data_IF_267955252491
#
_entry.id   IF_267955252491
#
_cell.length_a   1.000
_cell.length_b   1.000
_cell.length_c   1.000
_cell.angle_alpha   90.00
_cell.angle_beta   90.00
_cell.angle_gamma   90.00
#
_symmetry.space_group_name_H-M   'P 1'
#
loop_
_entity.id
_entity.type
_entity.pdbx_description
1 polymer ?
#
# COMPACT_ATOMS: atom_id res chain seq x y z
N UNK A 1 -5.25 13.23 -0.46
CA UNK A 1 -5.17 13.23 -2.01
C UNK A 1 -5.85 12.15 -1.88
N UNK A 2 -7.40 11.68 -2.39
CA UNK A 2 -8.53 10.77 -2.26
C UNK A 2 -9.14 11.32 -3.40
N UNK A 3 -9.29 10.08 -4.67
CA UNK A 3 -10.25 9.86 -5.28
C UNK A 3 -11.31 8.46 -5.00
N UNK A 4 -12.80 9.29 -4.66
CA UNK A 4 -13.31 8.54 -4.59
C UNK A 4 -13.64 7.46 -5.79
N UNK A 5 -13.97 6.41 -5.00
CA UNK A 5 -14.25 5.18 -6.09
C UNK A 5 -12.36 4.37 -6.69
N UNK A 6 -11.52 4.84 -6.98
CA UNK A 6 -10.17 4.79 -7.69
C UNK A 6 -9.89 3.50 -7.08
N UNK A 7 -9.46 3.33 -6.05
CA UNK A 7 -9.23 2.23 -5.51
C UNK A 7 -9.88 1.09 -6.08
N UNK A 8 -11.42 0.95 -6.25
CA UNK A 8 -12.46 -0.31 -6.21
C UNK A 8 -12.32 -0.42 -7.77
N UNK A 9 -11.73 0.72 -8.46
CA UNK A 9 -11.51 0.30 -10.11
C UNK A 9 -10.06 -0.35 -10.38
N UNK A 10 -9.47 0.28 -9.57
CA UNK A 10 -7.90 -0.49 -9.68
C UNK A 10 -8.18 -2.04 -9.04
N UNK A 11 -8.80 -2.20 -8.12
CA UNK A 11 -8.57 -3.55 -7.82
C UNK A 11 -9.68 -4.76 -8.47
N UNK A 12 -10.53 -4.07 -8.90
CA UNK A 12 -11.18 -5.24 -10.53
C UNK A 12 -10.29 -5.24 -11.20
N UNK A 13 -9.49 -3.91 -12.04
CA UNK A 13 -8.51 -4.02 -13.10
C UNK A 13 -7.01 -4.85 -12.72
N UNK A 14 -6.87 -5.07 -11.69
CA UNK A 14 -5.69 -5.94 -11.01
C UNK A 14 -6.10 -7.40 -11.16
N UNK A 15 -7.41 -8.04 -10.98
CA UNK A 15 -7.55 -9.26 -11.22
C UNK A 15 -8.02 -9.66 -12.42
N UNK A 16 -8.51 -8.73 -13.21
CA UNK A 16 -8.40 -9.31 -14.88
C UNK A 16 -7.26 -9.25 -14.97
N UNK A 17 -5.89 -8.25 -14.98
CA UNK A 17 -5.06 -8.35 -15.85
C UNK A 17 -4.28 -9.68 -14.93
N UNK A 18 -4.27 -10.32 -13.61
CA UNK A 18 -3.45 -11.62 -13.22
C UNK A 18 -4.42 -12.59 -14.11
N UNK A 19 -5.57 -12.45 -14.56
CA UNK A 19 -6.16 -13.90 -15.14
C UNK A 19 -5.74 -15.12 -14.73
N UNK A 20 -5.96 -14.97 -13.50
CA UNK A 20 -5.63 -16.14 -13.26
C UNK A 20 -4.28 -17.04 -12.92
N UNK A 21 -3.22 -16.37 -13.25
CA UNK A 21 -2.08 -16.72 -13.28
C UNK A 21 -1.19 -17.11 -11.32
N UNK A 22 -1.80 -15.92 -10.67
CA UNK A 22 -1.38 -16.49 -9.33
C UNK A 22 -3.10 -16.23 -8.62
N UNK A 23 -2.65 -17.24 -8.04
CA UNK A 23 -4.39 -17.68 -7.32
C UNK A 23 -3.94 -17.70 -5.67
N UNK A 24 -3.98 -16.86 -5.14
CA UNK A 24 -4.39 -16.93 -4.08
C UNK A 24 -5.72 -15.74 -3.30
N UNK A 25 -5.86 -16.36 -1.68
CA UNK A 25 -7.19 -15.61 -1.16
C UNK A 25 -7.37 -14.30 -0.91
N UNK A 26 -5.73 -13.83 -1.04
CA UNK A 26 -5.39 -12.28 -0.89
C UNK A 26 -6.12 -11.19 -2.04
N UNK A 27 -6.10 -12.16 -3.18
CA UNK A 27 -6.46 -11.50 -4.27
C UNK A 27 -7.92 -12.13 -5.11
N UNK A 28 -8.19 -13.45 -4.68
CA UNK A 28 -9.77 -13.59 -5.00
C UNK A 28 -10.93 -12.63 -3.81
N UNK A 29 -10.71 -12.95 -2.45
CA UNK A 29 -11.80 -12.66 -1.45
C UNK A 29 -11.22 -11.34 -0.78
N UNK A 30 -9.96 -11.14 -0.16
CA UNK A 30 -9.43 -10.00 0.47
C UNK A 30 -8.63 -9.04 -0.10
N UNK A 31 -8.97 -8.67 -1.65
CA UNK A 31 -8.16 -7.47 -2.52
C UNK A 31 -8.50 -6.60 -1.56
N UNK A 32 -9.90 -5.98 -0.47
CA UNK A 32 -9.95 -4.80 -0.09
C UNK A 32 -8.84 -5.05 1.27
N UNK A 33 -8.51 -5.88 2.09
CA UNK A 33 -7.21 -5.79 2.47
C UNK A 33 -5.91 -6.05 1.90
N UNK A 34 -5.87 -6.31 0.34
CA UNK A 34 -4.20 -6.22 0.11
C UNK A 34 -4.08 -4.59 -0.90
N UNK A 35 -4.87 -4.39 -0.97
CA UNK A 35 -4.81 -2.87 -1.51
C UNK A 35 -5.84 -2.02 -1.31
N UNK A 36 -5.03 -1.84 -0.24
CA UNK A 36 -5.60 -0.21 1.04
C UNK A 36 -5.41 1.25 0.56
N UNK A 37 -5.65 2.15 0.93
CA UNK A 37 -5.76 3.38 1.32
C UNK A 37 -4.27 3.26 2.66
N UNK A 38 -3.51 4.44 1.96
CA UNK A 38 -2.35 4.84 3.15
C UNK A 38 -3.07 4.82 4.42
N UNK A 39 -2.44 4.10 5.39
CA UNK A 39 -2.86 4.04 6.78
C UNK A 39 -2.31 5.35 7.33
N UNK A 40 -1.61 5.99 7.26
CA UNK A 40 -0.80 6.98 7.63
C UNK A 40 -1.67 8.54 6.96
N UNK A 41 -2.09 8.20 5.97
CA UNK A 41 -3.32 8.90 5.06
C UNK A 41 -1.94 10.24 4.01
N UNK A 42 -2.35 11.66 3.91
CA UNK A 42 -1.41 12.17 3.56
C UNK A 42 -0.10 12.59 3.90
N UNK A 43 -0.06 11.94 5.32
CA UNK A 43 1.35 12.10 6.25
C UNK A 43 2.32 10.90 6.20
N UNK A 44 1.86 9.91 5.39
CA UNK A 44 3.15 9.00 5.31
C UNK A 44 3.86 8.90 4.03
N UNK A 45 4.39 10.31 3.59
CA UNK A 45 5.63 10.91 3.47
C UNK A 45 6.08 11.56 4.28
N UNK A 46 5.96 12.39 4.67
CA UNK A 46 6.62 13.15 5.91
C UNK A 46 7.09 11.73 7.15
N UNK A 47 6.05 11.49 7.41
CA UNK A 47 6.74 10.35 8.76
C UNK A 47 7.64 9.45 8.22
N UNK A 48 7.41 8.77 6.53
CA UNK A 48 8.65 8.11 6.32
C UNK A 48 9.96 8.85 6.01
N UNK A 49 9.99 10.23 6.27
CA UNK A 49 11.27 10.33 5.88
C UNK A 49 11.76 10.95 7.16
N UNK A 50 10.91 11.20 8.21
CA UNK A 50 11.08 11.13 9.87
C UNK A 50 11.45 10.27 10.52
N UNK A 51 11.49 8.70 9.99
CA UNK A 51 11.74 7.36 10.24
C UNK A 51 12.92 7.20 9.89
N UNK A 52 13.10 7.72 8.32
CA UNK A 52 14.82 7.66 7.74
C UNK A 52 15.81 8.90 8.75
N UNK A 53 15.07 9.72 8.83
CA UNK A 53 16.78 10.39 9.79
C UNK A 53 17.00 9.51 11.16
N UNK A 54 15.64 9.03 11.80
CA UNK A 54 15.73 8.52 12.93
C UNK A 54 16.74 7.00 12.82
N UNK A 55 16.32 6.60 11.92
CA UNK A 55 17.38 5.23 11.69
C UNK A 55 18.72 5.55 11.52
N UNK A 56 18.90 6.54 10.62
CA UNK A 56 20.61 7.36 10.16
C UNK A 56 21.18 7.42 11.65
N UNK A 57 20.55 8.32 12.37
CA UNK A 57 20.60 8.53 13.64
C UNK A 57 21.18 7.44 14.65
N UNK A 58 20.24 6.18 14.77
CA UNK A 58 20.82 4.86 15.47
C UNK A 58 21.85 4.15 14.48
N UNK A 59 21.93 4.11 13.42
CA UNK A 59 22.79 3.82 12.91
C UNK A 59 24.57 4.97 13.31
N UNK A 60 24.59 5.79 13.12
CA UNK A 60 25.98 6.78 13.58
C UNK A 60 25.93 6.55 14.58
N UNK A 61 24.90 6.17 15.89
CA UNK A 61 25.34 5.90 17.26
C UNK A 61 25.71 4.42 17.88
N UNK A 62 25.99 3.51 16.96
CA UNK A 62 26.84 2.48 17.05
C UNK A 62 28.48 2.58 16.15
#
# INVERSE_FOLDING_TARGET
MERAGLLAMVRVRLRELIAGYLQTPLLAEDIDSFLVPPALGDRAGVLGAIALAQSARRRDAR
#
